data_IF_629290742661
#
_entry.id   IF_629290742661
#
_cell.length_a   1.000
_cell.length_b   1.000
_cell.length_c   1.000
_cell.angle_alpha   90.00
_cell.angle_beta   90.00
_cell.angle_gamma   90.00
#
_symmetry.space_group_name_H-M   'P 1'
#
loop_
_entity.id
_entity.type
_entity.pdbx_description
1 polymer ?
#
# COMPACT_ATOMS: atom_id res chain seq x y z
N UNK A 1 -15.43 11.21 -13.51
CA UNK A 1 -15.28 10.09 -14.49
C UNK A 1 -16.46 9.10 -14.13
N UNK A 2 -17.20 8.40 -15.18
CA UNK A 2 -18.02 7.36 -14.38
C UNK A 2 -17.65 5.64 -14.76
N UNK A 3 -17.34 5.48 -13.17
CA UNK A 3 -16.62 4.55 -13.36
C UNK A 3 -17.58 3.39 -12.83
N UNK A 4 -18.13 2.57 -13.67
CA UNK A 4 -18.35 0.94 -12.77
C UNK A 4 -18.44 0.70 -11.26
N UNK A 5 -19.14 0.43 -10.84
CA UNK A 5 -19.42 0.05 -9.32
C UNK A 5 -18.00 -1.33 -9.34
N UNK A 6 -18.20 -2.31 -10.15
CA UNK A 6 -16.96 -3.12 -10.11
C UNK A 6 -15.61 -2.28 -10.04
N UNK A 7 -15.80 -1.09 -11.45
CA UNK A 7 -14.23 -0.28 -11.39
C UNK A 7 -13.65 0.08 -10.40
N UNK A 8 -14.74 0.62 -9.65
CA UNK A 8 -14.68 1.68 -8.51
C UNK A 8 -14.25 0.84 -7.11
N UNK A 9 -14.75 -0.86 -7.23
CA UNK A 9 -14.39 -1.46 -6.67
C UNK A 9 -12.90 -1.92 -6.21
N UNK A 10 -12.50 -2.09 -7.71
CA UNK A 10 -11.15 -3.10 -7.97
C UNK A 10 -9.92 -1.63 -8.13
N UNK A 11 -10.72 -0.03 -8.21
CA UNK A 11 -9.57 0.90 -7.51
C UNK A 11 -9.34 0.82 -6.24
N UNK A 12 -10.62 1.04 -5.81
CA UNK A 12 -10.31 0.77 -4.27
C UNK A 12 -9.55 0.10 -3.54
N UNK A 13 -9.60 -1.50 -3.83
CA UNK A 13 -8.56 -2.75 -3.70
C UNK A 13 -7.56 -2.63 -3.56
N UNK A 14 -7.11 -1.92 -5.21
CA UNK A 14 -5.31 -1.73 -5.52
C UNK A 14 -4.96 -0.73 -4.92
N UNK A 15 -5.59 0.35 -4.30
CA UNK A 15 -4.96 1.70 -3.31
C UNK A 15 -5.05 0.86 -2.20
N UNK A 16 -5.97 -0.11 -1.55
CA UNK A 16 -5.86 -0.74 -0.28
C UNK A 16 -4.10 -1.52 -0.33
N UNK A 17 -3.72 -1.90 -1.19
CA UNK A 17 -2.74 -2.87 -1.54
C UNK A 17 -1.91 -2.13 -1.34
N UNK A 18 -1.40 -1.31 -2.63
CA UNK A 18 -0.67 -0.50 -2.25
C UNK A 18 -0.05 0.13 -1.47
N UNK A 19 -1.04 0.81 -0.80
CA UNK A 19 -0.73 1.44 1.03
C UNK A 19 -0.38 0.19 1.84
N UNK A 20 -1.25 -0.98 2.01
CA UNK A 20 -0.60 -2.03 2.72
C UNK A 20 1.10 -2.14 2.39
N UNK A 21 1.68 -2.01 1.15
CA UNK A 21 3.03 -2.64 0.37
C UNK A 21 3.55 -1.55 1.14
N UNK A 22 3.32 0.19 0.91
CA UNK A 22 4.25 1.22 1.45
C UNK A 22 4.56 0.85 3.08
N UNK A 23 3.56 0.49 3.47
CA UNK A 23 3.41 0.77 5.29
C UNK A 23 4.54 -0.91 5.33
N UNK A 24 4.31 -2.03 4.40
CA UNK A 24 4.95 -2.96 5.27
C UNK A 24 6.48 -2.45 4.93
N UNK A 25 7.00 -1.68 3.74
CA UNK A 25 8.08 -1.59 3.22
C UNK A 25 8.58 -0.44 4.15
N UNK A 26 8.09 0.65 4.86
CA UNK A 26 8.12 1.33 5.23
C UNK A 26 9.12 0.69 6.91
N UNK A 27 8.12 -0.36 7.52
CA UNK A 27 8.41 -0.64 8.77
C UNK A 27 9.49 -1.86 8.21
N UNK A 28 10.19 -2.26 7.67
CA UNK A 28 11.48 -2.69 7.05
C UNK A 28 12.42 -1.76 7.07
N UNK A 29 11.94 -0.67 6.08
CA UNK A 29 13.18 0.14 6.62
C UNK A 29 13.62 0.68 7.90
N UNK A 30 12.54 0.84 8.80
CA UNK A 30 12.47 1.64 10.02
C UNK A 30 13.87 0.17 11.09
N UNK A 31 13.32 -1.38 10.45
CA UNK A 31 14.04 -2.09 11.48
C UNK A 31 15.24 -2.13 10.81
N UNK A 32 15.49 -1.90 9.42
CA UNK A 32 16.77 -2.17 9.00
C UNK A 32 17.75 -0.85 9.63
N UNK A 33 17.18 0.38 10.31
CA UNK A 33 17.92 1.26 10.46
C UNK A 33 18.25 1.47 11.48
N UNK A 34 17.62 0.63 12.24
CA UNK A 34 18.07 0.82 13.74
C UNK A 34 18.55 -0.81 14.40
N UNK A 35 19.09 -1.65 13.00
CA UNK A 35 19.86 -3.15 12.98
C UNK A 35 21.27 -2.72 12.36
N UNK A 36 21.03 -1.36 11.56
CA UNK A 36 22.30 -1.47 10.34
C UNK A 36 23.08 -0.12 10.93
N UNK A 37 22.56 0.76 12.37
CA UNK A 37 23.04 1.50 13.39
C UNK A 37 24.19 1.34 13.88
#
# INVERSE_FOLDING_TARGET
GNYSSDEAKEIAKLKKELKDTKDALDVLKKAIGILGN
#
